data_IF_322000206284
#
_entry.id   IF_322000206284
#
_cell.length_a   1.000
_cell.length_b   1.000
_cell.length_c   1.000
_cell.angle_alpha   90.00
_cell.angle_beta   90.00
_cell.angle_gamma   90.00
#
_symmetry.space_group_name_H-M   'P 1'
#
loop_
_entity.id
_entity.type
_entity.pdbx_description
1 polymer ?
#
# COMPACT_ATOMS: atom_id res chain seq x y z
N UNK A 1 -62.56 0.83 -36.75
CA UNK A 1 -62.66 1.00 -35.11
C UNK A 1 -60.73 0.17 -35.21
N UNK A 2 -60.25 1.15 -35.13
CA UNK A 2 -58.50 0.71 -34.62
C UNK A 2 -58.43 0.32 -33.17
N UNK A 3 -58.66 -0.58 -32.54
CA UNK A 3 -58.14 -0.68 -31.02
C UNK A 3 -56.75 -0.33 -30.79
N UNK A 4 -56.28 0.30 -29.87
CA UNK A 4 -55.41 0.42 -29.28
C UNK A 4 -55.08 -0.13 -28.03
N UNK A 5 -53.82 -0.78 -27.96
CA UNK A 5 -53.50 -1.97 -27.05
C UNK A 5 -52.71 -1.46 -26.59
N UNK A 6 -52.54 -0.38 -24.96
CA UNK A 6 -51.55 -0.06 -24.59
C UNK A 6 -51.26 -0.73 -23.79
N UNK A 7 -49.67 -1.40 -24.01
CA UNK A 7 -49.02 -1.94 -23.64
C UNK A 7 -48.00 -0.92 -22.36
N UNK A 8 -48.47 -0.89 -20.64
CA UNK A 8 -47.92 -0.27 -19.42
C UNK A 8 -46.80 -1.73 -19.46
N UNK A 9 -45.95 -1.00 -19.76
CA UNK A 9 -43.88 -1.89 -19.15
C UNK A 9 -44.00 -1.31 -17.63
N UNK A 10 -44.11 -2.29 -16.68
CA UNK A 10 -43.84 -2.16 -15.20
C UNK A 10 -42.25 -2.09 -15.22
N UNK A 11 -41.58 -1.21 -15.16
CA UNK A 11 -40.16 -1.22 -15.15
C UNK A 11 -40.32 -1.93 -13.42
N UNK A 12 -39.26 -2.88 -13.23
CA UNK A 12 -39.13 -2.94 -11.89
C UNK A 12 -37.57 -3.07 -11.62
N UNK A 13 -37.79 -1.34 -11.11
CA UNK A 13 -36.50 -1.34 -10.63
C UNK A 13 -36.12 -1.85 -9.38
N UNK A 14 -34.98 -3.03 -9.59
CA UNK A 14 -34.39 -3.43 -8.20
C UNK A 14 -33.49 -2.47 -7.44
N UNK A 15 -34.82 -2.13 -6.53
CA UNK A 15 -33.38 -1.10 -5.27
C UNK A 15 -32.90 -2.55 -4.66
N UNK A 16 -31.53 -2.32 -5.15
CA UNK A 16 -30.34 -3.23 -4.43
C UNK A 16 -30.33 -2.41 -3.15
N UNK A 17 -31.10 -2.65 -2.02
CA UNK A 17 -31.02 -2.61 -0.64
C UNK A 17 -29.23 -3.03 -0.34
N UNK A 18 -28.27 -2.23 -0.23
CA UNK A 18 -27.17 -2.65 0.23
C UNK A 18 -27.28 -3.07 1.79
N UNK A 19 -27.26 -4.37 2.21
CA UNK A 19 -27.43 -3.96 3.48
C UNK A 19 -26.29 -4.21 4.03
N UNK A 20 -26.33 -3.50 5.08
CA UNK A 20 -25.22 -3.18 6.14
C UNK A 20 -24.21 -4.72 6.86
N UNK A 21 -22.94 -4.64 6.54
CA UNK A 21 -22.24 -5.84 6.60
C UNK A 21 -22.50 -6.01 8.22
N UNK A 22 -23.11 -7.47 8.65
CA UNK A 22 -23.37 -7.66 10.03
C UNK A 22 -21.65 -7.78 10.99
N UNK A 23 -21.81 -6.80 11.95
CA UNK A 23 -20.38 -7.28 12.89
C UNK A 23 -20.62 -8.49 14.20
N UNK A 24 -19.53 -9.08 14.20
CA UNK A 24 -19.49 -10.54 14.67
C UNK A 24 -19.13 -9.37 16.16
N UNK A 25 -19.66 -9.48 17.52
CA UNK A 25 -18.77 -8.73 18.86
C UNK A 25 -17.39 -9.27 19.06
N UNK A 26 -16.74 -8.13 19.55
CA UNK A 26 -15.66 -9.01 19.71
C UNK A 26 -15.63 -9.80 21.18
N UNK A 27 -16.49 -8.80 22.09
CA UNK A 27 -17.07 -9.71 23.40
C UNK A 27 -17.09 -11.30 23.29
N UNK A 28 -17.79 -11.90 22.48
CA UNK A 28 -18.09 -12.79 22.09
C UNK A 28 -17.27 -13.64 21.59
N UNK A 29 -15.98 -13.52 20.74
CA UNK A 29 -14.75 -14.55 20.21
C UNK A 29 -14.29 -15.09 21.62
N UNK A 30 -14.17 -16.53 21.60
CA UNK A 30 -13.95 -17.72 21.93
C UNK A 30 -12.68 -18.52 21.53
N UNK A 31 -11.62 -19.12 22.14
CA UNK A 31 -11.04 -20.06 21.98
C UNK A 31 -11.47 -21.19 20.93
N UNK A 32 -11.06 -22.04 20.24
CA UNK A 32 -11.43 -23.07 19.38
C UNK A 32 -12.86 -22.52 18.53
N UNK A 33 -13.19 -21.00 18.05
CA UNK A 33 -14.23 -20.79 17.38
C UNK A 33 -13.29 -20.67 16.07
N UNK A 34 -14.15 -21.38 15.24
CA UNK A 34 -13.88 -21.59 13.33
C UNK A 34 -14.12 -20.43 13.02
N UNK A 35 -13.59 -19.64 11.89
CA UNK A 35 -13.84 -18.96 10.77
C UNK A 35 -13.20 -19.28 9.56
N UNK A 36 -13.11 -18.15 8.87
CA UNK A 36 -12.80 -18.05 7.08
C UNK A 36 -12.35 -16.74 7.10
N UNK A 37 -11.38 -16.35 6.67
CA UNK A 37 -10.60 -15.44 6.04
C UNK A 37 -10.50 -15.33 4.43
N UNK A 38 -10.60 -14.40 3.97
CA UNK A 38 -10.36 -14.05 2.74
C UNK A 38 -9.58 -13.56 1.75
N UNK A 39 -8.60 -14.00 1.14
CA UNK A 39 -7.94 -12.64 0.59
C UNK A 39 -7.72 -13.80 -1.13
N UNK A 40 -7.22 -12.94 -1.70
CA UNK A 40 -6.36 -13.41 -3.06
C UNK A 40 -5.01 -13.78 -2.94
N UNK A 41 -4.77 -15.04 -3.55
CA UNK A 41 -3.47 -16.00 -3.37
C UNK A 41 -2.54 -15.13 -4.92
N UNK A 42 -3.61 -15.52 -6.36
CA UNK A 42 -3.52 -14.91 -7.88
C UNK A 42 -4.49 -14.72 -8.28
N UNK A 43 -3.82 -13.57 -9.34
CA UNK A 43 -5.48 -13.54 -10.36
C UNK A 43 -5.94 -12.33 -9.51
N UNK A 44 -7.28 -11.95 -9.69
CA UNK A 44 -7.66 -11.62 -8.80
C UNK A 44 -9.48 -12.08 -8.28
N UNK A 45 -9.31 -13.26 -8.05
CA UNK A 45 -9.99 -14.06 -7.56
C UNK A 45 -9.77 -14.37 -5.51
N UNK A 46 -10.81 -14.20 -4.95
CA UNK A 46 -10.65 -14.20 -3.14
C UNK A 46 -10.89 -15.72 -3.21
N UNK A 47 -10.26 -16.03 -2.35
CA UNK A 47 -10.62 -17.14 -1.56
C UNK A 47 -10.44 -17.21 -0.18
N UNK A 48 -11.43 -18.50 0.14
CA UNK A 48 -11.79 -18.71 1.48
C UNK A 48 -10.40 -19.16 2.02
N UNK A 49 -9.92 -19.07 3.55
CA UNK A 49 -8.67 -19.89 3.99
C UNK A 49 -9.69 -20.40 5.61
N UNK A 50 -9.34 -21.30 6.10
CA UNK A 50 -9.79 -21.75 6.95
C UNK A 50 -9.36 -21.53 8.14
N UNK A 51 -9.58 -20.66 9.45
CA UNK A 51 -9.00 -19.78 10.29
C UNK A 51 -9.25 -20.24 11.80
N UNK A 52 -8.74 -20.74 13.01
CA UNK A 52 -9.02 -21.26 13.84
C UNK A 52 -8.71 -19.95 15.09
N UNK A 53 -9.86 -19.78 16.01
CA UNK A 53 -9.37 -18.52 16.90
C UNK A 53 -9.03 -18.98 17.97
N UNK A 54 -7.34 -18.56 18.71
CA UNK A 54 -7.12 -19.02 19.30
C UNK A 54 -7.30 -18.06 21.28
N UNK A 55 -7.96 -16.98 21.02
CA UNK A 55 -8.41 -15.81 21.93
C UNK A 55 -8.18 -14.59 21.65
N UNK A 56 -8.17 -13.78 22.47
CA UNK A 56 -8.22 -12.29 22.61
C UNK A 56 -7.08 -11.73 23.65
N UNK A 57 -6.37 -11.23 22.59
CA UNK A 57 -5.02 -11.01 23.98
C UNK A 57 -5.37 -8.69 24.25
N UNK A 58 -5.31 -8.79 25.30
CA UNK A 58 -6.53 -7.26 25.90
C UNK A 58 -4.95 -6.20 25.46
N UNK A 59 -5.22 -5.00 25.29
CA UNK A 59 -4.37 -3.82 25.37
C UNK A 59 -3.09 -4.08 24.60
N UNK A 60 -2.68 -5.37 23.09
CA UNK A 60 -2.00 -5.61 22.90
C UNK A 60 -1.22 -4.79 22.22
N UNK A 61 -2.31 -3.55 21.60
CA UNK A 61 -1.80 -2.37 20.52
C UNK A 61 -1.96 -1.22 21.13
N UNK A 62 -2.16 -1.32 22.33
CA UNK A 62 -2.20 0.04 23.39
C UNK A 62 -3.52 -0.20 24.20
N UNK A 63 -4.16 0.98 25.44
CA UNK A 63 -5.10 0.76 26.18
C UNK A 63 -5.97 1.00 25.55
N UNK A 64 -7.21 -0.08 25.46
CA UNK A 64 -8.65 -0.49 24.90
C UNK A 64 -7.99 -0.75 23.36
N UNK A 65 -7.04 -1.19 23.28
CA UNK A 65 -7.07 -1.84 21.40
C UNK A 65 -6.30 -3.19 21.54
N UNK A 66 -7.30 -4.43 21.72
CA UNK A 66 -7.15 -5.90 21.76
C UNK A 66 -6.90 -6.14 20.01
N UNK A 67 -6.05 -7.38 20.15
CA UNK A 67 -5.78 -8.05 19.34
C UNK A 67 -6.21 -9.93 19.40
N UNK A 68 -7.42 -9.83 18.06
CA UNK A 68 -7.53 -11.33 18.27
C UNK A 68 -6.39 -12.19 17.60
N UNK A 69 -6.10 -13.39 18.50
CA UNK A 69 -4.64 -14.01 18.06
C UNK A 69 -5.46 -15.44 17.60
N UNK A 70 -5.36 -15.99 16.10
CA UNK A 70 -5.55 -17.04 15.48
C UNK A 70 -4.61 -17.77 14.87
N UNK A 71 -4.81 -18.68 14.21
CA UNK A 71 -4.32 -19.71 12.96
C UNK A 71 -4.71 -19.95 11.77
N UNK A 72 -4.07 -19.85 10.55
CA UNK A 72 -4.55 -20.14 9.31
C UNK A 72 -3.90 -21.56 9.56
N UNK A 73 -5.00 -22.37 9.39
CA UNK A 73 -4.97 -23.49 9.25
C UNK A 73 -5.37 -24.36 7.84
N UNK A 74 -5.47 -23.77 6.88
CA UNK A 74 -5.76 -24.13 5.34
C UNK A 74 -4.48 -24.38 4.73
N UNK A 75 -4.59 -25.50 3.98
CA UNK A 75 -3.85 -26.43 3.04
C UNK A 75 -2.76 -25.22 2.60
N UNK A 76 -3.60 -24.37 1.66
CA UNK A 76 -2.53 -23.19 0.82
C UNK A 76 -1.80 -22.31 1.49
N UNK A 77 -2.00 -22.10 3.00
CA UNK A 77 -1.01 -21.21 3.78
C UNK A 77 -0.33 -22.37 4.82
N UNK A 78 -0.25 -23.38 4.56
CA UNK A 78 -0.10 -24.65 5.46
C UNK A 78 1.72 -23.76 5.94
N UNK A 79 2.94 -23.51 4.89
CA UNK A 79 4.06 -23.35 4.42
C UNK A 79 4.32 -22.20 4.93
N UNK A 80 3.72 -21.26 4.32
CA UNK A 80 3.97 -19.84 4.99
C UNK A 80 3.07 -19.00 5.75
N UNK A 81 2.02 -19.72 6.76
CA UNK A 81 1.76 -18.86 7.39
C UNK A 81 1.09 -17.60 6.70
N UNK A 82 0.26 -16.46 7.65
CA UNK A 82 -0.09 -15.24 6.91
C UNK A 82 1.20 -14.44 6.25
N UNK A 83 1.34 -14.13 4.71
CA UNK A 83 2.21 -13.46 4.36
C UNK A 83 1.80 -12.15 4.14
N UNK A 84 3.17 -11.17 3.78
CA UNK A 84 3.07 -9.88 3.27
C UNK A 84 2.17 -9.69 2.09
N UNK A 85 1.25 -8.33 2.55
CA UNK A 85 0.04 -8.45 1.59
C UNK A 85 -1.12 -9.13 1.43
N UNK A 86 -1.15 -10.19 2.61
CA UNK A 86 -2.59 -10.63 3.08
C UNK A 86 -2.92 -9.24 4.00
N UNK A 87 -2.23 -8.55 4.96
CA UNK A 87 -2.93 -7.41 5.65
C UNK A 87 -4.25 -6.77 5.57
N UNK A 88 -5.12 -6.53 5.87
CA UNK A 88 -6.81 -6.15 5.70
C UNK A 88 -7.39 -7.38 5.03
N UNK A 89 -6.84 -8.51 5.01
CA UNK A 89 -7.70 -10.03 4.61
C UNK A 89 -9.22 -9.91 5.65
N UNK A 90 -10.24 -9.99 5.81
CA UNK A 90 -11.54 -10.40 6.49
C UNK A 90 -11.45 -11.54 6.69
N UNK A 91 -11.69 -11.37 8.03
CA UNK A 91 -12.18 -12.29 8.70
C UNK A 91 -13.65 -12.67 9.39
N UNK A 92 -14.31 -13.49 9.22
CA UNK A 92 -15.79 -13.91 9.13
C UNK A 92 -16.09 -15.12 9.84
N UNK A 93 -16.92 -14.81 11.27
CA UNK A 93 -17.56 -16.36 11.81
C UNK A 93 -18.77 -15.91 11.69
N UNK A 94 -19.61 -16.95 11.28
CA UNK A 94 -21.37 -17.35 11.04
C UNK A 94 -21.74 -16.25 10.19
N UNK A 95 -20.63 -15.91 8.92
CA UNK A 95 -20.98 -14.88 7.76
C UNK A 95 -21.29 -13.33 8.47
N UNK A 96 -20.33 -13.17 9.83
CA UNK A 96 -20.39 -11.64 10.10
C UNK A 96 -18.73 -11.70 10.68
N UNK A 97 -18.76 -10.41 10.21
CA UNK A 97 -17.26 -9.77 10.02
C UNK A 97 -16.62 -9.68 11.39
N UNK A 98 -15.59 -10.04 11.33
CA UNK A 98 -14.60 -9.90 13.13
C UNK A 98 -13.47 -9.23 13.09
N UNK A 99 -12.79 -8.99 12.12
CA UNK A 99 -11.62 -8.17 11.68
C UNK A 99 -11.03 -8.22 10.82
N UNK A 100 -9.54 -7.76 10.88
CA UNK A 100 -8.54 -7.80 9.59
C UNK A 100 -7.50 -8.48 9.99
N UNK A 101 -6.98 -9.17 9.19
CA UNK A 101 -5.36 -10.10 9.13
C UNK A 101 -4.47 -8.54 9.19
N UNK A 102 -3.40 -8.31 10.27
CA UNK A 102 -2.90 -7.38 10.44
C UNK A 102 -1.62 -7.73 11.16
N UNK A 103 -1.13 -9.02 11.53
CA UNK A 103 0.21 -9.15 12.20
C UNK A 103 0.60 -10.87 11.94
N UNK A 104 2.04 -11.23 12.19
CA UNK A 104 2.25 -12.09 12.52
C UNK A 104 2.66 -12.26 13.45
N UNK A 105 2.98 -13.54 14.74
CA UNK A 105 2.95 -13.14 15.69
C UNK A 105 4.41 -13.56 15.69
N UNK A 106 5.28 -14.56 15.43
CA UNK A 106 6.47 -14.51 15.19
C UNK A 106 7.23 -14.57 13.76
N UNK A 107 8.55 -14.79 13.79
CA UNK A 107 9.25 -15.27 12.40
C UNK A 107 9.80 -16.79 12.49
N UNK A 108 9.71 -17.51 11.40
CA UNK A 108 10.07 -18.84 11.55
C UNK A 108 9.00 -19.81 12.46
N UNK A 109 7.86 -18.70 12.77
CA UNK A 109 6.31 -19.77 13.35
C UNK A 109 6.05 -20.99 12.56
N UNK A 110 6.11 -21.84 13.21
CA UNK A 110 5.38 -23.49 12.40
C UNK A 110 4.24 -23.60 12.42
N UNK A 111 2.98 -22.62 13.07
CA UNK A 111 1.76 -23.34 12.86
C UNK A 111 1.00 -22.39 12.41
N UNK A 112 1.44 -21.22 11.86
CA UNK A 112 0.26 -20.22 11.02
C UNK A 112 -0.40 -19.36 11.79
N UNK A 113 0.59 -18.38 13.38
CA UNK A 113 -0.08 -18.11 14.02
C UNK A 113 0.25 -16.46 13.77
N UNK A 114 -1.46 -15.88 13.35
CA UNK A 114 -1.36 -14.65 13.38
C UNK A 114 -2.59 -13.87 14.12
N UNK A 115 -2.33 -12.54 13.83
CA UNK A 115 -3.86 -11.57 14.60
C UNK A 115 -4.00 -10.84 13.62
N UNK A 116 -5.45 -10.50 14.41
CA UNK A 116 -6.58 -9.54 13.42
C UNK A 116 -6.84 -8.68 14.46
N UNK A 117 -6.73 -7.44 13.92
CA UNK A 117 -7.50 -6.40 14.23
C UNK A 117 -8.96 -6.10 13.94
N UNK A 118 -9.33 -6.11 15.45
CA UNK A 118 -11.44 -6.05 15.68
C UNK A 118 -11.56 -5.12 14.79
N UNK A 119 -12.37 -5.12 13.79
CA UNK A 119 -13.93 -4.30 12.57
C UNK A 119 -13.93 -3.00 13.83
N UNK A 120 -14.78 -3.41 15.23
CA UNK A 120 -14.90 -2.32 15.79
C UNK A 120 -13.75 -1.08 15.77
N UNK A 121 -12.38 -1.46 16.18
CA UNK A 121 -12.07 -0.57 16.25
C UNK A 121 -11.03 0.47 14.79
N UNK A 122 -11.45 -0.56 13.72
CA UNK A 122 -11.30 -0.22 12.11
C UNK A 122 -12.37 1.02 11.54
N UNK A 123 -13.41 0.81 12.19
CA UNK A 123 -14.68 1.64 12.08
C UNK A 123 -14.15 2.98 12.68
N UNK A 124 -14.04 2.78 13.70
CA UNK A 124 -13.63 4.15 14.42
C UNK A 124 -12.81 5.06 13.65
N UNK A 125 -12.10 5.21 12.89
CA UNK A 125 -11.28 5.87 11.31
C UNK A 125 -12.14 6.79 10.55
N UNK A 126 -13.31 5.99 10.25
CA UNK A 126 -13.90 6.94 9.29
C UNK A 126 -14.66 8.06 10.01
N UNK A 127 -14.67 7.58 11.83
CA UNK A 127 -15.58 8.89 12.34
C UNK A 127 -15.00 9.76 13.10
N UNK A 128 -13.50 9.50 12.65
CA UNK A 128 -12.92 10.44 13.15
C UNK A 128 -12.01 11.78 12.66
N UNK A 129 -12.71 11.26 11.07
CA UNK A 129 -12.37 12.24 9.44
C UNK A 129 -12.77 13.61 9.53
N UNK A 130 -13.69 13.70 10.41
CA UNK A 130 -14.17 15.61 10.28
C UNK A 130 -13.80 16.10 10.98
N UNK A 131 -13.17 16.25 12.27
CA UNK A 131 -12.72 16.99 13.24
C UNK A 131 -11.20 17.12 13.99
N UNK A 132 -10.28 16.63 13.24
CA UNK A 132 -8.78 16.94 13.49
C UNK A 132 -7.47 17.70 12.63
N UNK A 133 -7.81 18.88 13.10
CA UNK A 133 -6.11 19.60 12.46
C UNK A 133 -5.25 18.66 13.53
N UNK A 134 -4.38 17.99 13.12
CA UNK A 134 -3.14 17.22 13.27
C UNK A 134 -2.14 18.62 13.19
N UNK A 135 -1.52 18.97 14.66
CA UNK A 135 -0.36 19.96 14.66
C UNK A 135 0.74 18.97 13.87
N UNK A 136 1.20 19.00 12.62
CA UNK A 136 2.09 18.52 11.93
C UNK A 136 3.57 18.92 12.78
N UNK A 137 4.32 17.96 13.41
CA UNK A 137 5.27 18.49 14.23
C UNK A 137 6.19 17.76 12.81
N UNK A 138 7.18 18.69 12.27
CA UNK A 138 7.86 18.99 11.46
C UNK A 138 9.12 18.22 12.50
N UNK A 139 9.26 16.32 12.15
CA UNK A 139 10.05 15.87 12.02
C UNK A 139 11.27 15.35 11.03
N UNK A 140 12.41 15.86 10.52
CA UNK A 140 13.12 16.10 9.99
C UNK A 140 13.24 14.54 9.76
N UNK A 141 13.36 14.32 8.22
CA UNK A 141 13.73 12.89 7.88
C UNK A 141 15.20 13.31 7.25
N UNK A 142 16.34 11.60 8.00
CA UNK A 142 17.24 11.54 7.82
C UNK A 142 16.94 9.97 7.82
N UNK A 143 18.18 9.53 6.25
CA UNK A 143 18.34 8.01 6.48
C UNK A 143 18.99 7.62 7.87
N UNK A 144 18.13 6.54 8.56
CA UNK A 144 18.16 6.12 9.98
C UNK A 144 17.50 6.49 10.94
N UNK A 145 16.41 7.42 10.19
CA UNK A 145 15.89 7.74 11.30
C UNK A 145 14.78 6.80 11.75
N UNK A 146 14.41 6.07 12.98
CA UNK A 146 13.54 4.71 13.86
C UNK A 146 12.15 4.92 13.76
N UNK A 147 11.63 6.29 13.14
CA UNK A 147 10.22 6.73 13.21
C UNK A 147 9.13 5.95 12.11
N UNK A 148 10.10 5.82 10.79
CA UNK A 148 10.04 4.70 9.70
C UNK A 148 9.96 3.35 10.08
N UNK A 149 10.45 2.76 11.18
CA UNK A 149 10.43 2.01 11.67
C UNK A 149 9.36 0.90 12.13
N UNK A 150 8.31 0.51 11.31
CA UNK A 150 7.32 -0.66 11.47
C UNK A 150 8.48 -1.50 11.74
N UNK A 151 8.90 -1.30 12.83
CA UNK A 151 9.69 -2.69 13.30
C UNK A 151 9.11 -3.87 13.41
N UNK A 152 10.05 -4.63 12.42
CA UNK A 152 10.22 -6.17 12.38
C UNK A 152 9.47 -6.69 14.00
N UNK A 153 10.02 -6.28 14.58
CA UNK A 153 9.84 -6.68 16.24
C UNK A 153 8.52 -6.13 16.65
N UNK A 154 7.63 -5.25 16.08
CA UNK A 154 6.45 -5.41 16.09
C UNK A 154 5.17 -6.24 15.94
N UNK A 155 5.80 -7.25 15.09
CA UNK A 155 4.92 -7.98 14.42
C UNK A 155 4.31 -8.00 13.29
N UNK A 156 3.96 -6.35 12.99
CA UNK A 156 2.95 -6.29 11.56
C UNK A 156 3.43 -6.59 10.28
N UNK A 157 2.36 -7.26 9.60
CA UNK A 157 2.84 -7.54 8.04
C UNK A 157 3.13 -6.59 7.11
N UNK A 158 4.63 -6.16 7.46
CA UNK A 158 5.07 -5.10 6.19
C UNK A 158 4.64 -5.11 5.16
N UNK A 159 4.27 -3.92 4.82
CA UNK A 159 3.69 -3.52 3.35
C UNK A 159 4.26 -4.00 2.58
N UNK A 160 4.39 -4.92 1.33
CA UNK A 160 4.77 -4.75 0.46
C UNK A 160 5.18 -3.79 -0.32
N UNK A 161 5.99 -3.29 -0.69
CA UNK A 161 6.59 -2.18 -1.55
C UNK A 161 7.12 -2.38 -3.11
N UNK A 162 6.20 -2.59 -4.18
CA UNK A 162 6.69 -3.17 -5.43
C UNK A 162 6.97 -1.22 -6.38
N UNK A 163 8.31 -1.61 -7.00
CA UNK A 163 8.59 -1.10 -7.73
C UNK A 163 8.63 -1.09 -8.94
N UNK A 164 8.47 -0.95 -10.30
CA UNK A 164 7.88 -1.15 -11.63
C UNK A 164 9.58 -0.03 -12.51
N UNK A 165 9.96 -0.74 -13.40
CA UNK A 165 10.87 -0.03 -14.38
C UNK A 165 12.77 0.70 -13.49
N UNK A 166 12.78 -0.73 -12.48
CA UNK A 166 13.77 -0.48 -11.79
C UNK A 166 15.14 -1.96 -12.20
N UNK A 167 16.23 -1.19 -12.78
CA UNK A 167 17.42 -2.24 -12.82
C UNK A 167 17.88 -3.39 -11.61
N UNK A 168 18.38 -3.80 -11.78
CA UNK A 168 19.04 -5.06 -10.39
C UNK A 168 19.78 -3.97 -9.74
N UNK A 169 20.46 -3.04 -10.46
CA UNK A 169 21.11 -2.12 -9.55
C UNK A 169 20.95 -1.08 -8.85
N UNK A 170 19.94 -0.46 -9.77
CA UNK A 170 19.07 0.52 -9.23
C UNK A 170 18.38 0.15 -8.19
N UNK A 171 17.58 -1.32 -8.02
CA UNK A 171 17.08 -1.88 -7.00
C UNK A 171 18.14 -1.68 -5.80
N UNK A 172 19.21 -2.23 -5.87
CA UNK A 172 19.93 -2.23 -4.73
C UNK A 172 19.96 -1.19 -3.79
N UNK A 173 20.16 0.23 -4.11
CA UNK A 173 20.11 1.84 -3.78
C UNK A 173 19.01 1.78 -3.46
N UNK A 174 17.94 1.37 -4.00
CA UNK A 174 16.16 1.67 -3.59
C UNK A 174 16.18 1.06 -2.42
N UNK A 175 16.72 0.04 -2.21
CA UNK A 175 16.55 -0.43 -0.98
C UNK A 175 17.27 -0.60 0.30
N UNK A 176 18.25 0.30 -0.24
CA UNK A 176 19.50 1.04 0.86
C UNK A 176 18.26 2.58 1.32
N UNK A 177 17.50 3.16 0.18
CA UNK A 177 17.17 4.18 0.28
C UNK A 177 16.06 3.86 1.54
N UNK A 178 15.29 2.73 1.33
CA UNK A 178 13.84 2.44 2.12
C UNK A 178 14.03 1.88 3.64
N UNK A 179 15.65 1.04 3.83
CA UNK A 179 16.20 0.94 4.59
C UNK A 179 15.43 1.07 5.93
N UNK A 180 14.83 0.15 6.92
CA UNK A 180 14.87 0.45 8.27
C UNK A 180 13.34 1.19 7.67
N UNK A 181 12.48 1.26 7.00
CA UNK A 181 11.20 2.06 6.70
C UNK A 181 9.55 1.29 7.21
N UNK A 182 10.25 -0.20 7.58
CA UNK A 182 9.20 -1.01 7.97
C UNK A 182 8.80 -1.62 6.37
N UNK A 183 9.16 -0.84 5.43
CA UNK A 183 8.82 -1.25 4.13
C UNK A 183 9.32 -2.40 3.50
N UNK A 184 8.90 -3.90 3.12
CA UNK A 184 9.71 -4.75 2.07
C UNK A 184 9.79 -4.26 0.98
N UNK A 185 10.68 -3.96 -0.10
CA UNK A 185 11.09 -3.82 -1.26
C UNK A 185 10.76 -5.13 -2.03
N UNK A 186 9.75 -5.18 -2.92
CA UNK A 186 9.36 -6.41 -3.77
C UNK A 186 9.74 -5.83 -4.65
N UNK A 187 10.83 -6.90 -5.62
CA UNK A 187 10.64 -6.52 -7.39
C UNK A 187 9.26 -6.80 -7.72
N UNK A 188 8.85 -6.28 -8.47
CA UNK A 188 7.23 -5.94 -9.20
C UNK A 188 7.11 -5.23 -9.85
N UNK A 189 5.85 -5.64 -10.75
CA UNK A 189 5.40 -4.90 -11.80
C UNK A 189 4.67 -3.61 -11.91
N UNK A 190 4.08 -3.02 -13.03
CA UNK A 190 2.36 -2.72 -13.15
C UNK A 190 2.60 -1.44 -13.76
N UNK A 191 3.76 -0.99 -14.04
CA UNK A 191 3.96 0.34 -15.07
C UNK A 191 2.71 0.59 -16.40
N UNK A 192 3.37 -0.70 -17.45
CA UNK A 192 2.21 -0.83 -18.51
C UNK A 192 0.67 -1.43 -18.43
N UNK A 193 0.12 -1.50 -17.18
CA UNK A 193 -0.86 -1.81 -16.81
C UNK A 193 -2.13 -1.28 -16.08
N UNK A 194 -1.74 0.25 -16.13
CA UNK A 194 -2.09 1.30 -15.14
C UNK A 194 -3.45 1.53 -15.62
N UNK A 195 -3.97 1.38 -16.83
CA UNK A 195 -4.91 1.74 -17.33
C UNK A 195 -6.31 0.63 -17.61
N UNK A 196 -5.14 -1.18 -17.23
CA UNK A 196 -6.55 -2.16 -17.07
C UNK A 196 -7.30 -2.47 -15.69
N UNK A 197 -8.59 -3.13 -15.83
CA UNK A 197 -8.92 -2.97 -14.77
C UNK A 197 -7.84 -4.06 -13.77
N UNK A 198 -7.96 -4.16 -12.14
CA UNK A 198 -7.67 -5.24 -11.49
C UNK A 198 -8.65 -6.04 -10.64
N UNK A 199 -8.57 -6.42 -9.66
CA UNK A 199 -9.78 -6.69 -8.99
C UNK A 199 -10.73 -5.41 -8.55
N UNK A 200 -11.74 -5.82 -8.36
CA UNK A 200 -12.75 -4.81 -7.46
C UNK A 200 -12.84 -4.60 -6.22
N UNK A 201 -12.73 -3.30 -5.22
CA UNK A 201 -12.07 -3.27 -4.64
C UNK A 201 -13.27 -3.51 -3.30
N UNK A 202 -13.42 -4.87 -3.46
CA UNK A 202 -14.32 -5.91 -2.31
C UNK A 202 -13.81 -6.32 -1.48
N UNK A 203 -14.47 -6.91 -0.17
CA UNK A 203 -13.43 -7.52 0.84
C UNK A 203 -12.60 -8.70 0.75
N UNK A 204 -11.79 -8.51 0.45
CA UNK A 204 -10.65 -9.92 0.29
C UNK A 204 -10.02 -9.52 -0.88
N UNK A 205 -10.51 -8.71 -1.71
CA UNK A 205 -9.78 -8.08 -2.84
C UNK A 205 -8.29 -7.23 -2.73
N UNK A 206 -7.22 -7.44 -3.26
CA UNK A 206 -5.74 -6.78 -3.50
C UNK A 206 -6.50 -5.32 -3.66
N UNK A 207 -5.92 -4.69 -2.67
CA UNK A 207 -5.56 -2.78 -3.21
C UNK A 207 -4.21 -2.17 -2.93
N UNK A 208 -3.67 -1.58 -3.98
CA UNK A 208 -2.88 -1.11 -4.13
C UNK A 208 -2.76 0.76 -3.44
N UNK A 209 -1.76 1.00 -2.66
CA UNK A 209 -1.53 2.61 -2.32
C UNK A 209 -0.27 3.06 -3.13
N UNK A 210 -0.27 3.92 -4.26
CA UNK A 210 0.56 4.07 -5.33
C UNK A 210 1.34 5.59 -4.15
N UNK A 211 2.45 5.47 -4.38
CA UNK A 211 3.14 6.76 -4.56
C UNK A 211 3.93 7.26 -5.05
N UNK A 212 4.21 6.77 -6.49
CA UNK A 212 5.10 7.39 -7.70
C UNK A 212 3.81 6.38 -8.79
N UNK A 213 3.44 7.08 -10.05
CA UNK A 213 2.43 7.03 -11.02
C UNK A 213 3.62 7.47 -12.51
N UNK A 214 3.10 6.54 -13.42
CA UNK A 214 4.18 6.86 -14.71
C UNK A 214 4.56 5.99 -15.24
N UNK A 215 5.55 6.68 -16.01
CA UNK A 215 6.91 5.37 -16.37
C UNK A 215 7.22 4.51 -15.47
N UNK A 216 7.63 5.32 -14.63
CA UNK A 216 7.99 4.59 -12.86
C UNK A 216 6.57 4.25 -11.98
N UNK A 217 6.89 3.45 -11.73
CA UNK A 217 5.93 2.96 -10.51
C UNK A 217 6.12 2.43 -9.45
N UNK A 218 5.41 3.46 -7.81
CA UNK A 218 5.84 3.07 -6.80
C UNK A 218 4.55 2.64 -5.90
N UNK A 219 4.07 1.80 -5.15
CA UNK A 219 3.13 1.10 -4.66
C UNK A 219 3.17 0.35 -3.63
N UNK A 220 2.36 0.43 -2.40
CA UNK A 220 2.18 -0.63 -1.55
C UNK A 220 0.89 -1.45 -1.40
N UNK A 221 1.39 -2.64 -1.29
CA UNK A 221 -0.03 -3.27 -1.81
C UNK A 221 -0.63 -4.26 -0.52
N UNK A 222 -2.00 -4.13 -0.18
CA UNK A 222 -2.29 -5.03 0.82
C UNK A 222 -4.13 -5.55 0.47
N UNK A 223 -4.93 -5.89 1.51
CA UNK A 223 -6.03 -6.65 1.09
C UNK A 223 -7.23 -5.66 1.39
N UNK A 224 -8.60 -5.53 1.07
CA UNK A 224 -9.80 -4.47 1.41
C UNK A 224 -10.13 -5.43 2.82
N UNK A 225 -10.80 -4.81 3.60
CA UNK A 225 -11.04 -5.71 4.84
C UNK A 225 -12.80 -5.08 4.73
N UNK A 226 -13.69 -4.08 4.14
CA UNK A 226 -15.18 -4.01 4.43
C UNK A 226 -15.10 -2.75 3.19
N UNK A 227 -16.23 -2.76 2.90
CA UNK A 227 -16.81 -1.66 2.00
C UNK A 227 -18.19 -1.34 2.22
N UNK A 228 -18.51 -0.11 2.28
CA UNK A 228 -19.79 0.49 2.32
C UNK A 228 -19.79 1.61 1.32
N UNK A 229 -20.84 1.02 -0.02
CA UNK A 229 -21.27 2.19 -1.22
C UNK A 229 -19.86 2.74 -0.96
N UNK A 230 -19.22 3.85 -1.28
CA UNK A 230 -17.72 4.29 -1.75
C UNK A 230 -16.70 4.46 -0.96
N UNK A 231 -16.80 3.87 0.43
CA UNK A 231 -16.26 4.05 1.46
C UNK A 231 -15.77 2.47 1.35
N UNK A 232 -13.91 2.49 2.03
CA UNK A 232 -13.72 1.44 2.13
C UNK A 232 -12.80 1.21 3.11
N UNK A 233 -11.90 0.50 3.86
CA UNK A 233 -11.16 -0.08 4.86
C UNK A 233 -10.18 -1.09 4.90
N UNK A 234 -8.41 -1.23 4.89
CA UNK A 234 -8.09 -2.01 4.20
C UNK A 234 -6.85 -2.33 5.15
N UNK A 235 -6.27 -3.16 4.81
CA UNK A 235 -4.52 -3.23 5.61
C UNK A 235 -5.11 -4.06 7.30
N UNK A 236 -6.02 -3.20 8.54
CA UNK A 236 -5.87 -3.56 9.39
C UNK A 236 -4.99 -3.11 10.07
N UNK A 237 -3.82 -2.60 10.04
CA UNK A 237 -2.90 -1.27 10.47
C UNK A 237 -2.49 -0.11 9.13
N UNK A 238 -1.56 0.56 10.47
CA UNK A 238 -1.15 1.37 9.48
C UNK A 238 -0.44 1.55 8.47
N UNK A 239 0.06 2.36 7.03
CA UNK A 239 0.70 2.30 6.35
C UNK A 239 2.00 3.17 6.60
N UNK A 240 1.64 4.07 6.93
CA UNK A 240 2.74 5.33 7.48
C UNK A 240 2.39 5.55 8.60
N UNK A 241 1.32 5.69 9.26
CA UNK A 241 0.23 6.17 10.65
C UNK A 241 0.00 7.60 10.52
N UNK A 242 0.08 8.34 9.67
CA UNK A 242 0.44 9.92 9.51
C UNK A 242 -1.25 10.81 9.80
N UNK A 243 -2.22 9.95 10.02
CA UNK A 243 -3.54 10.60 10.16
C UNK A 243 -4.38 10.65 8.84
N UNK A 244 -4.51 11.84 8.55
CA UNK A 244 -5.20 12.59 7.29
C UNK A 244 -4.17 12.13 6.05
N UNK A 245 -4.76 11.80 4.85
CA UNK A 245 -3.59 11.59 3.80
C UNK A 245 -4.38 12.04 2.67
N UNK A 246 -3.14 12.00 1.57
CA UNK A 246 -4.59 12.02 0.30
C UNK A 246 -3.68 11.05 -0.94
N UNK A 247 -3.67 9.84 -1.08
CA UNK A 247 -2.84 8.95 -1.72
C UNK A 247 -3.87 8.51 -2.80
N UNK A 248 -3.32 8.04 -3.83
CA UNK A 248 -3.92 7.01 -4.90
C UNK A 248 -4.52 5.59 -4.44
N UNK A 249 -5.22 5.52 -4.26
CA UNK A 249 -5.86 4.61 -4.15
C UNK A 249 -6.16 3.01 -5.58
N UNK A 250 -5.39 2.43 -5.82
CA UNK A 250 -5.57 1.39 -6.95
C UNK A 250 -6.23 0.24 -6.70
N UNK A 251 -6.63 -0.06 -7.94
CA UNK A 251 -7.00 -2.02 -7.82
C UNK A 251 -5.48 -2.34 -8.14
N UNK A 252 -5.66 -4.05 -7.98
CA UNK A 252 -4.35 -5.04 -7.77
C UNK A 252 -4.87 -6.03 -8.34
N UNK A 253 -3.73 -6.73 -9.04
CA UNK A 253 -3.46 -8.39 -9.56
C UNK A 253 -2.52 -8.72 -8.56
N UNK A 254 -2.84 -9.88 -7.94
CA UNK A 254 -2.00 -10.68 -7.13
C UNK A 254 -0.98 -11.82 -8.61
N UNK A 255 -0.12 -11.44 -8.94
CA UNK A 255 0.42 -12.02 -10.17
C UNK A 255 1.33 -13.75 -9.06
N UNK A 256 1.71 -13.68 -8.45
CA UNK A 256 1.90 -14.63 -7.51
C UNK A 256 2.23 -14.73 -5.92
N UNK A 257 1.60 -15.57 -5.00
CA UNK A 257 2.43 -15.51 -3.60
C UNK A 257 3.53 -16.15 -3.61
N UNK A 258 4.54 -15.60 -3.09
CA UNK A 258 5.88 -15.89 -3.09
C UNK A 258 6.39 -16.42 -1.93
N UNK A 259 6.43 -17.96 -1.84
CA UNK A 259 7.03 -18.50 -0.79
C UNK A 259 8.40 -18.42 -0.50
N UNK A 260 8.16 -17.69 1.27
CA UNK A 260 9.89 -17.48 1.95
C UNK A 260 9.65 -18.16 3.00
N UNK A 261 10.55 -18.60 3.91
CA UNK A 261 10.63 -19.15 5.39
C UNK A 261 10.95 -17.62 5.67
N UNK A 262 11.51 -16.72 5.49
CA UNK A 262 11.96 -15.42 6.11
C UNK A 262 11.02 -14.45 5.92
N UNK A 263 10.68 -14.06 4.84
CA UNK A 263 9.46 -13.26 4.31
C UNK A 263 8.62 -13.88 3.16
N UNK A 264 7.88 -14.39 3.32
CA UNK A 264 6.81 -14.63 2.21
C UNK A 264 6.02 -13.47 1.70
N UNK A 265 5.30 -13.36 0.46
CA UNK A 265 4.93 -12.14 0.18
C UNK A 265 3.82 -12.20 -1.29
N UNK A 266 3.07 -11.73 -1.26
CA UNK A 266 1.91 -10.89 -2.57
C UNK A 266 2.68 -10.39 -3.57
N UNK A 267 3.46 -10.73 -4.90
CA UNK A 267 3.71 -10.02 -5.83
C UNK A 267 2.85 -9.39 -6.60
N UNK A 268 2.43 -8.25 -6.58
CA UNK A 268 1.03 -7.21 -7.14
C UNK A 268 1.52 -6.70 -8.10
N UNK A 269 0.94 -6.42 -9.32
CA UNK A 269 0.70 -5.52 -10.70
C UNK A 269 -0.19 -4.90 -10.16
N UNK A 270 0.31 -3.52 -10.07
CA UNK A 270 -0.58 -2.57 -9.71
C UNK A 270 -1.68 -1.72 -11.06
N UNK A 271 -2.69 -1.76 -10.65
CA UNK A 271 -3.77 -1.40 -11.72
C UNK A 271 -4.21 -0.42 -11.85
N UNK A 272 -5.35 0.22 -12.49
CA UNK A 272 -6.00 1.37 -12.65
C UNK A 272 -6.49 2.30 -10.78
N UNK A 273 -6.04 3.23 -11.07
CA UNK A 273 -6.36 4.23 -9.88
C UNK A 273 -7.86 4.77 -9.93
N UNK A 274 -8.48 4.20 -9.26
CA UNK A 274 -10.30 4.22 -8.60
C UNK A 274 -10.52 4.99 -7.61
N UNK A 275 -9.87 5.79 -6.71
CA UNK A 275 -10.50 6.34 -5.37
C UNK A 275 -8.77 7.40 -5.08
N UNK A 276 -9.47 7.47 -3.53
CA UNK A 276 -7.98 8.39 -3.14
C UNK A 276 -8.20 7.65 -1.56
N UNK A 277 -7.38 7.45 -0.89
CA UNK A 277 -6.81 6.95 0.62
C UNK A 277 -6.89 8.35 1.07
N UNK A 278 -7.61 8.38 2.33
CA UNK A 278 -8.19 9.49 3.13
C UNK A 278 -7.55 9.41 4.42
N UNK A 279 -7.63 8.03 5.15
CA UNK A 279 -7.64 8.18 6.41
C UNK A 279 -5.59 6.70 6.21
N UNK A 280 -5.10 7.25 7.31
CA UNK A 280 -3.75 5.82 7.76
C UNK A 280 -3.66 6.25 9.15
N UNK A 281 -4.03 5.19 9.65
CA UNK A 281 -4.45 5.35 11.12
C UNK A 281 -4.00 3.64 12.01
N UNK A 282 -3.49 3.92 13.35
CA UNK A 282 -3.20 2.62 13.63
C UNK A 282 -4.11 1.51 13.40
N UNK A 283 -5.02 0.89 13.58
CA UNK A 283 -6.22 0.34 13.33
C UNK A 283 -6.15 0.52 11.33
N UNK A 284 -6.22 0.57 10.99
CA UNK A 284 -6.48 0.73 9.45
C UNK A 284 -6.19 1.64 8.62
N UNK A 285 -6.09 1.48 7.12
CA UNK A 285 -6.28 2.60 6.51
C UNK A 285 -7.92 2.51 5.61
N UNK A 286 -8.00 3.96 5.20
CA UNK A 286 -9.74 4.52 5.06
C UNK A 286 -9.63 5.09 3.27
N UNK A 287 -10.22 4.97 2.71
CA UNK A 287 -10.88 5.48 1.45
C UNK A 287 -11.90 5.40 1.10
N UNK A 288 -11.94 6.21 -0.31
CA UNK A 288 -13.28 6.53 -0.79
C UNK A 288 -12.76 6.31 -2.33
N UNK A 289 -13.95 5.42 -3.34
CA UNK A 289 -13.91 4.93 -4.53
C UNK A 289 -14.54 6.53 -5.11
N UNK A 290 -14.16 6.63 -6.21
CA UNK A 290 -14.61 8.16 -7.07
C UNK A 290 -13.81 9.01 -7.16
N UNK A 291 -13.41 9.73 -6.03
CA UNK A 291 -12.55 11.04 -6.46
C UNK A 291 -11.27 10.61 -6.38
N UNK A 292 -10.75 11.37 -7.10
CA UNK A 292 -9.08 11.27 -7.84
C UNK A 292 -8.13 12.40 -6.94
N UNK A 293 -7.12 11.81 -6.43
CA UNK A 293 -6.33 12.39 -5.17
C UNK A 293 -5.10 13.47 -6.73
N UNK A 294 -5.31 15.30 -6.26
CA UNK A 294 -4.56 15.61 -6.38
C UNK A 294 -2.82 15.61 -6.89
N UNK A 295 -2.56 15.38 -7.66
CA UNK A 295 -0.81 15.10 -7.91
C UNK A 295 0.00 15.88 -8.18
N UNK A 296 1.15 16.07 -7.41
CA UNK A 296 2.16 17.01 -8.56
C UNK A 296 2.58 15.98 -9.68
N UNK A 297 2.88 16.38 -11.10
CA UNK A 297 3.50 16.16 -11.94
C UNK A 297 5.33 15.93 -12.04
N UNK A 298 5.94 15.15 -12.12
CA UNK A 298 7.23 15.15 -12.42
C UNK A 298 7.56 14.91 -14.15
N UNK A 299 8.52 15.32 -14.52
CA UNK A 299 9.07 14.66 -15.72
C UNK A 299 10.81 15.08 -15.90
N UNK A 300 11.48 14.07 -16.26
CA UNK A 300 12.93 13.86 -16.19
C UNK A 300 13.04 13.40 -17.46
N UNK A 301 14.06 14.02 -17.74
CA UNK A 301 14.84 13.55 -19.14
C UNK A 301 16.57 13.52 -18.74
N UNK A 302 16.88 12.20 -18.85
CA UNK A 302 18.58 11.76 -18.75
C UNK A 302 19.21 11.49 -20.85
N UNK A 303 19.65 12.28 -20.20
CA UNK A 303 21.09 12.23 -21.50
C UNK A 303 22.13 11.49 -21.00
N UNK A 304 22.36 10.64 -21.86
CA UNK A 304 23.95 9.99 -21.79
C UNK A 304 24.41 10.55 -22.57
N UNK A 305 25.93 9.89 -22.22
CA UNK A 305 27.48 10.33 -22.72
C UNK A 305 27.46 10.04 -24.83
N UNK A 306 26.18 9.11 -25.24
CA UNK A 306 26.26 8.47 -26.05
C UNK A 306 25.12 9.28 -27.16
N UNK A 307 24.85 10.20 -26.57
CA UNK A 307 23.45 11.66 -26.94
C UNK A 307 21.98 10.95 -27.00
N UNK A 308 22.17 9.29 -26.03
CA UNK A 308 20.76 8.81 -26.69
C UNK A 308 20.37 9.83 -24.95
N UNK A 309 19.25 10.38 -25.58
CA UNK A 309 18.17 10.34 -24.35
C UNK A 309 16.82 10.01 -23.87
N UNK A 310 16.49 10.03 -23.05
CA UNK A 310 15.18 9.06 -22.46
C UNK A 310 13.87 9.94 -21.39
N UNK A 311 13.26 10.01 -21.93
CA UNK A 311 12.08 11.06 -21.22
C UNK A 311 11.00 10.46 -20.07
N UNK A 312 11.09 10.42 -19.10
CA UNK A 312 9.96 9.98 -18.00
C UNK A 312 8.76 10.91 -17.05
N UNK A 313 7.53 10.48 -17.26
CA UNK A 313 6.78 10.97 -16.81
C UNK A 313 5.77 10.39 -15.96
N UNK A 314 5.46 11.22 -15.55
CA UNK A 314 4.45 10.58 -14.21
C UNK A 314 3.69 11.58 -13.19
N UNK A 315 3.38 11.34 -12.02
CA UNK A 315 3.02 11.69 -11.24
C UNK A 315 3.67 11.30 -9.80
N UNK A 316 3.55 12.41 -8.64
CA UNK A 316 4.03 11.74 -7.31
C UNK A 316 3.44 11.78 -6.23
N UNK A 317 2.99 11.32 -4.70
CA UNK A 317 2.39 11.89 -3.84
C UNK A 317 3.62 12.79 -3.38
N UNK A 318 2.65 14.22 -2.89
CA UNK A 318 3.34 15.20 -2.23
C UNK A 318 3.10 14.75 -0.86
N UNK A 319 4.22 14.92 0.08
CA UNK A 319 4.19 14.80 1.34
C UNK A 319 5.73 14.91 2.02
N UNK A 320 5.71 16.21 2.86
CA UNK A 320 6.82 16.58 3.45
C UNK A 320 7.96 15.50 3.94
N UNK A 321 7.59 14.25 4.30
CA UNK A 321 8.11 13.46 4.74
C UNK A 321 9.01 11.85 3.16
N UNK A 322 8.06 12.13 2.54
CA UNK A 322 7.99 11.27 1.50
C UNK A 322 9.12 11.81 0.05
N UNK A 323 8.36 12.78 -0.40
CA UNK A 323 8.75 13.27 -1.27
C UNK A 323 10.22 13.29 -1.77
N UNK A 324 11.03 13.62 -0.71
CA UNK A 324 12.32 13.25 -0.71
C UNK A 324 12.71 12.05 -1.17
N UNK A 325 12.29 11.05 -0.42
CA UNK A 325 13.01 9.61 -0.76
C UNK A 325 12.03 8.81 -2.22
N UNK A 326 10.30 9.75 -2.86
CA UNK A 326 10.13 9.47 -3.87
C UNK A 326 10.96 9.81 -4.72
N UNK A 327 11.42 11.05 -4.95
CA UNK A 327 11.93 11.93 -6.11
C UNK A 327 13.39 11.19 -6.14
N UNK A 328 13.96 10.78 -4.79
CA UNK A 328 15.38 10.24 -5.02
C UNK A 328 15.71 8.67 -5.54
N UNK A 329 14.32 8.15 -5.10
CA UNK A 329 14.30 6.80 -5.77
C UNK A 329 14.02 7.22 -7.36
N UNK A 330 12.90 7.75 -7.74
CA UNK A 330 12.71 8.16 -8.82
C UNK A 330 14.29 8.63 -9.91
N UNK A 331 14.89 9.26 -9.34
CA UNK A 331 16.05 9.76 -9.82
C UNK A 331 17.31 8.86 -9.72
N UNK A 332 17.51 8.18 -8.54
CA UNK A 332 18.37 6.77 -9.05
C UNK A 332 17.97 5.76 -9.55
N UNK A 333 16.43 5.49 -9.85
CA UNK A 333 16.44 4.73 -10.83
C UNK A 333 16.24 4.99 -12.51
N UNK A 334 16.26 6.10 -13.12
CA UNK A 334 16.21 6.53 -14.01
C UNK A 334 17.52 6.56 -14.47
N UNK A 335 18.68 7.01 -13.34
CA UNK A 335 20.17 7.29 -14.22
C UNK A 335 20.58 6.11 -14.24
N UNK A 336 20.29 4.50 -13.50
CA UNK A 336 20.90 3.41 -13.40
C UNK A 336 20.20 2.56 -14.09
N UNK A 337 19.07 2.86 -15.05
CA UNK A 337 18.02 2.24 -16.01
C UNK A 337 19.47 0.88 -16.66
N UNK A 338 20.18 1.48 -17.23
CA UNK A 338 20.82 0.97 -18.37
C UNK A 338 22.21 -0.37 -17.74
N UNK A 339 22.13 -0.41 -16.48
CA UNK A 339 22.64 -1.50 -15.38
C UNK A 339 24.52 -1.45 -15.54
N UNK A 340 24.88 0.04 -16.37
CA UNK A 340 26.31 -0.48 -16.29
C UNK A 340 26.79 -0.03 -14.91
N UNK A 341 27.39 -0.59 -13.95
CA UNK A 341 28.06 -0.53 -12.97
C UNK A 341 29.25 -0.22 -13.13
N UNK A 342 29.69 1.70 -13.25
CA UNK A 342 30.58 2.20 -13.77
C UNK A 342 31.65 2.32 -11.98
N UNK A 343 32.50 2.16 -12.27
CA UNK A 343 33.17 1.91 -10.66
C UNK A 343 33.57 4.00 -10.30
N UNK A 344 33.35 4.49 -11.66
CA UNK A 344 33.21 6.01 -11.52
C UNK A 344 32.11 6.71 -12.28
N UNK A 345 31.38 7.27 -11.78
CA UNK A 345 30.31 8.35 -12.64
C UNK A 345 30.76 9.68 -12.10
N UNK A 346 29.68 10.32 -13.43
CA UNK A 346 29.88 11.88 -13.31
C UNK A 346 28.21 12.15 -13.39
N UNK A 347 27.80 12.72 -13.10
CA UNK A 347 26.09 13.19 -12.73
C UNK A 347 26.09 14.93 -12.44
N UNK A 348 25.70 15.41 -13.56
CA UNK A 348 25.02 16.63 -13.70
C UNK A 348 23.13 16.76 -13.90
N UNK A 349 22.85 16.91 -12.27
CA UNK A 349 21.23 17.64 -12.38
C UNK A 349 20.84 19.05 -12.65
N UNK A 350 20.58 19.12 -13.74
CA UNK A 350 19.77 20.58 -13.60
C UNK A 350 18.29 20.18 -13.87
N UNK A 351 17.64 20.77 -13.26
CA UNK A 351 15.87 21.11 -12.90
C UNK A 351 15.58 22.49 -12.47
N UNK A 352 13.63 22.50 -12.33
CA UNK A 352 13.26 23.16 -11.66
C UNK A 352 12.24 22.41 -11.13
N UNK A 353 11.89 22.95 -9.56
CA UNK A 353 10.73 22.68 -9.01
C UNK A 353 9.59 23.74 -8.89
N UNK A 354 8.34 23.69 -9.43
CA UNK A 354 7.34 24.84 -9.14
C UNK A 354 6.43 24.44 -8.08
N UNK A 355 6.29 25.28 -7.26
CA UNK A 355 5.77 25.73 -6.10
C UNK A 355 4.01 26.46 -6.25
N UNK A 356 3.65 25.90 -5.53
CA UNK A 356 2.17 26.21 -6.03
C UNK A 356 2.47 28.34 -4.60
N UNK A 357 2.16 29.34 -5.60
CA UNK A 357 2.36 30.47 -5.07
C UNK A 357 3.58 30.60 -4.87
N UNK A 358 4.72 30.18 -4.97
CA UNK A 358 6.17 30.75 -5.06
C UNK A 358 6.74 30.77 -6.05
N UNK A 359 7.52 31.55 -6.56
CA UNK A 359 8.70 31.48 -7.82
C UNK A 359 9.29 30.26 -7.61
N UNK A 360 9.90 29.83 -9.28
CA UNK A 360 10.21 28.07 -9.27
C UNK A 360 11.66 27.78 -8.65
N UNK A 361 11.58 26.90 -8.00
CA UNK A 361 13.35 26.89 -7.15
C UNK A 361 14.34 26.23 -8.38
N UNK A 362 15.10 26.87 -9.17
CA UNK A 362 16.14 26.11 -9.50
C UNK A 362 16.76 25.72 -8.84
N UNK A 363 17.67 24.64 -9.49
CA UNK A 363 19.06 23.98 -9.42
C UNK A 363 19.74 23.41 -10.43
N UNK A 364 20.95 23.30 -10.04
CA UNK A 364 21.88 22.83 -11.28
C UNK A 364 23.33 22.45 -9.76
N UNK A 365 23.11 21.09 -9.85
CA UNK A 365 24.24 20.63 -9.50
C UNK A 365 25.13 19.59 -9.75
N UNK A 366 26.55 18.80 -9.65
CA UNK A 366 27.37 18.32 -10.40
C UNK A 366 27.77 17.56 -8.94
N UNK A 367 28.14 16.20 -9.78
CA UNK A 367 28.96 14.77 -8.86
C UNK A 367 29.47 14.16 -9.65
N UNK A 368 31.14 13.85 -9.42
CA UNK A 368 31.59 12.82 -9.85
C UNK A 368 32.33 11.95 -8.33
N UNK A 369 32.59 10.43 -8.57
CA UNK A 369 33.24 9.59 -7.87
C UNK A 369 31.97 8.56 -7.99
N UNK A 370 32.44 7.77 -6.51
CA UNK A 370 31.29 6.28 -6.18
C UNK A 370 30.10 6.70 -6.24
N UNK A 371 29.24 5.62 -6.31
CA UNK A 371 27.70 5.55 -6.36
C UNK A 371 27.16 6.54 -4.83
N UNK A 372 28.14 6.77 -3.84
CA UNK A 372 27.40 6.99 -2.48
C UNK A 372 27.56 8.60 -2.94
N UNK A 373 28.89 9.20 -3.72
CA UNK A 373 28.95 11.07 -4.21
C UNK A 373 27.89 10.78 -4.78
N UNK A 374 27.60 10.63 -6.08
CA UNK A 374 26.41 10.80 -6.69
C UNK A 374 24.85 10.41 -5.82
N UNK A 375 24.68 9.54 -5.12
CA UNK A 375 23.44 9.20 -4.28
C UNK A 375 23.22 10.74 -3.09
N UNK A 376 24.21 10.95 -2.76
CA UNK A 376 24.42 12.28 -1.69
C UNK A 376 24.04 13.54 -2.60
N UNK A 377 24.74 13.69 -3.84
CA UNK A 377 23.82 14.61 -4.56
C UNK A 377 21.87 14.57 -4.80
N UNK A 378 21.77 13.29 -5.66
CA UNK A 378 20.16 12.97 -5.84
C UNK A 378 19.55 13.48 -4.38
N UNK A 379 20.26 13.07 -3.27
CA UNK A 379 19.25 13.43 -1.94
C UNK A 379 19.59 14.82 -1.19
N UNK A 380 20.44 15.35 -1.77
CA UNK A 380 20.77 16.85 -1.44
C UNK A 380 19.93 18.01 -2.87
N UNK A 381 19.78 17.33 -3.27
CA UNK A 381 18.82 18.01 -4.44
C UNK A 381 17.36 18.35 -3.90
N UNK A 382 17.27 16.65 -3.81
CA UNK A 382 15.57 16.16 -3.27
C UNK A 382 14.79 16.52 -1.61
N UNK A 383 16.10 16.83 -1.13
CA UNK A 383 15.75 17.98 0.40
C UNK A 383 15.39 19.00 0.23
N UNK A 384 15.92 19.84 -1.00
CA UNK A 384 15.86 21.40 -0.97
C UNK A 384 14.51 21.64 -1.49
N UNK A 385 13.77 20.96 -2.32
CA UNK A 385 12.32 21.27 -2.41
C UNK A 385 11.20 21.19 -1.67
#
# INVERSE_FOLDING_TARGET
MIKIFSLILFFLSAVCISRAEEIFPASQIKAGMKGTTYTVLQGTNVVPLETEILGVSEDYLGPGKDLIIAKLVDEKTKLTGAVHGMSGSPLYIDGKLVGALSRRIAMFEKDGHCGFTPIADMLTINQKAKNVKIASHPKRFFPGYSWLQNDEKSGWLSVPLSMSGVSGYAKKIIDKIWEGSGFFMASGGGGRGQSQPGAELLPGAPVSVALLTGDLHMAGTGTVTWRQGDQLLAFGHPMFGWGDVELPLCEAEIVSTVPSYEMPYKLANVRRTVGTLTQDRLSAVGGVVGPMPTLPRYRVTVQWENQQSKVYEGNFVSHELLTPVILASLVGSVLLENDEASAKWSVALKGQLALKGHEPLNFDAFSSGNERDVMGLIFGVAQRG
#
